data_IF_071110837347
#
_entry.id   IF_071110837347
#
_cell.length_a   1.000
_cell.length_b   1.000
_cell.length_c   1.000
_cell.angle_alpha   90.00
_cell.angle_beta   90.00
_cell.angle_gamma   90.00
#
_symmetry.space_group_name_H-M   'P 1'
#
loop_
_entity.id
_entity.type
_entity.pdbx_description
1 polymer ?
#
# COMPACT_ATOMS: atom_id res chain seq x y z
N UNK A 1 -14.88 2.58 5.68
CA UNK A 1 -13.58 2.58 4.41
C UNK A 1 -12.32 2.34 5.28
N UNK A 2 -11.72 3.35 6.12
CA UNK A 2 -10.65 2.84 6.30
C UNK A 2 -10.41 1.61 7.36
N UNK A 3 -11.49 0.97 8.46
CA UNK A 3 -11.56 -0.21 8.91
C UNK A 3 -11.63 -1.51 7.81
N UNK A 4 -12.18 -1.64 6.98
CA UNK A 4 -12.13 -2.12 5.89
C UNK A 4 -10.71 -2.59 5.23
N UNK A 5 -10.16 -1.45 4.98
CA UNK A 5 -8.59 -1.98 4.45
C UNK A 5 -7.81 -2.02 5.76
N UNK A 6 -7.93 -1.90 6.85
CA UNK A 6 -7.06 -2.35 8.02
C UNK A 6 -7.35 -4.03 7.74
N UNK A 7 -8.62 -3.86 8.16
CA UNK A 7 -9.08 -5.42 8.13
C UNK A 7 -7.91 -6.32 6.77
N UNK A 8 -8.48 -5.94 5.55
CA UNK A 8 -8.05 -6.69 4.37
C UNK A 8 -6.43 -6.58 4.31
N UNK A 9 -5.73 -5.80 5.12
CA UNK A 9 -4.16 -5.94 4.69
C UNK A 9 -3.65 -6.38 6.15
N UNK A 10 -4.16 -6.45 7.36
CA UNK A 10 -3.81 -7.54 8.60
C UNK A 10 -4.28 -8.97 7.89
N UNK A 11 -5.27 -9.05 7.65
CA UNK A 11 -6.01 -10.56 6.90
C UNK A 11 -4.97 -10.70 5.91
N UNK A 12 -4.58 -10.17 4.94
CA UNK A 12 -3.44 -10.35 3.81
C UNK A 12 -2.20 -10.98 5.18
N UNK A 13 -1.76 -10.19 5.80
CA UNK A 13 -0.22 -10.63 6.32
C UNK A 13 -0.72 -11.56 7.28
N UNK A 14 -1.59 -12.16 8.03
CA UNK A 14 -1.92 -12.88 8.56
C UNK A 14 -1.90 -14.38 7.70
N UNK A 15 -2.76 -14.24 6.78
CA UNK A 15 -2.64 -15.16 5.35
C UNK A 15 -1.45 -15.58 4.99
N UNK A 16 -0.65 -14.34 5.10
CA UNK A 16 0.95 -14.74 4.84
C UNK A 16 1.82 -15.59 5.34
N UNK A 17 1.86 -15.09 7.17
CA UNK A 17 2.29 -15.74 8.29
C UNK A 17 1.84 -16.66 8.14
N UNK A 18 0.06 -17.51 8.40
CA UNK A 18 -0.34 -19.08 9.02
C UNK A 18 0.16 -19.92 7.53
N UNK A 19 -0.31 -19.73 6.20
CA UNK A 19 0.32 -20.05 5.08
C UNK A 19 1.57 -19.88 4.87
N UNK A 20 2.72 -20.40 5.69
CA UNK A 20 4.02 -19.65 5.59
C UNK A 20 4.59 -21.13 5.02
N UNK A 21 3.96 -22.43 5.83
CA UNK A 21 4.23 -23.51 5.33
C UNK A 21 3.78 -23.78 3.89
N UNK A 22 2.97 -23.45 3.45
CA UNK A 22 2.46 -23.67 1.74
C UNK A 22 2.90 -22.94 1.02
N UNK A 23 3.81 -21.79 1.02
CA UNK A 23 4.14 -21.39 -0.08
C UNK A 23 5.35 -21.95 -0.59
N UNK A 24 5.10 -21.62 -2.38
CA UNK A 24 6.25 -22.25 -2.81
C UNK A 24 7.83 -21.82 -2.22
N UNK A 25 8.51 -22.80 -2.62
CA UNK A 25 9.98 -23.04 -1.87
C UNK A 25 11.24 -21.77 -2.78
N UNK A 26 10.78 -21.10 -3.91
CA UNK A 26 10.87 -19.95 -4.29
C UNK A 26 9.66 -18.76 -4.66
N UNK A 27 10.59 -17.98 -4.04
CA UNK A 27 9.29 -16.87 -3.91
C UNK A 27 9.93 -15.53 -4.89
N UNK A 28 9.71 -14.82 -5.56
CA UNK A 28 9.79 -13.78 -6.31
C UNK A 28 10.17 -13.10 -5.43
N UNK A 29 11.69 -12.01 -5.74
CA UNK A 29 12.32 -11.06 -4.96
C UNK A 29 11.75 -9.95 -5.51
N UNK A 30 11.65 -9.83 -7.03
CA UNK A 30 11.50 -8.88 -8.44
C UNK A 30 10.66 -9.48 -9.19
N UNK A 31 10.58 -8.91 -10.24
CA UNK A 31 9.83 -9.59 -11.50
C UNK A 31 10.47 -10.31 -11.99
N UNK A 32 11.90 -10.10 -12.03
CA UNK A 32 12.77 -10.58 -13.34
C UNK A 32 13.80 -11.65 -11.78
N UNK A 33 13.36 -11.92 -10.50
CA UNK A 33 14.70 -12.42 -9.96
C UNK A 33 13.46 -13.55 -9.11
N UNK A 34 13.92 -14.80 -8.63
CA UNK A 34 13.02 -15.48 -7.53
C UNK A 34 14.39 -15.68 -6.65
N UNK A 35 14.13 -15.90 -5.45
CA UNK A 35 15.14 -16.38 -4.42
C UNK A 35 14.20 -17.13 -3.95
N UNK A 36 15.19 -18.07 -2.87
CA UNK A 36 14.77 -19.23 -2.03
C UNK A 36 14.52 -18.78 -1.08
N UNK A 37 12.91 -19.29 -0.39
CA UNK A 37 11.71 -19.32 0.46
C UNK A 37 12.82 -18.35 1.69
N UNK A 38 12.40 -16.97 2.47
CA UNK A 38 12.91 -16.68 3.58
C UNK A 38 11.43 -16.56 4.26
N UNK A 39 11.63 -16.34 5.46
CA UNK A 39 10.93 -15.44 6.22
C UNK A 39 10.32 -13.98 6.22
N UNK A 40 11.65 -13.29 5.67
CA UNK A 40 12.42 -12.05 5.66
C UNK A 40 11.52 -11.78 4.53
N UNK A 41 11.34 -12.88 3.27
CA UNK A 41 10.76 -11.88 2.16
C UNK A 41 9.54 -12.21 1.84
N UNK A 42 8.93 -13.53 2.25
CA UNK A 42 7.53 -13.18 2.27
C UNK A 42 6.83 -12.55 3.13
N UNK A 43 7.18 -11.91 4.50
CA UNK A 43 6.64 -11.36 5.40
C UNK A 43 6.76 -9.33 4.93
N UNK A 44 8.09 -9.63 4.46
CA UNK A 44 8.41 -7.89 3.53
C UNK A 44 7.19 -7.27 2.51
N UNK A 45 6.30 -8.46 1.34
CA UNK A 45 5.21 -7.75 1.19
C UNK A 45 4.05 -6.89 1.75
N UNK A 46 3.59 -8.06 2.40
CA UNK A 46 2.43 -7.80 3.28
C UNK A 46 2.84 -6.57 4.44
N UNK A 47 4.37 -6.09 4.97
CA UNK A 47 4.56 -5.64 5.72
C UNK A 47 4.49 -4.30 5.59
N UNK A 48 4.95 -3.79 3.88
CA UNK A 48 4.91 -2.60 2.96
C UNK A 48 3.53 -2.38 2.83
N UNK A 49 3.06 -3.38 2.31
CA UNK A 49 1.30 -2.42 2.10
C UNK A 49 0.53 -2.10 3.43
N UNK A 50 0.92 -2.99 4.99
CA UNK A 50 0.68 -2.48 5.85
C UNK A 50 1.34 -0.83 6.31
N UNK A 51 2.48 -0.78 6.08
CA UNK A 51 3.01 0.79 6.48
C UNK A 51 2.75 1.69 5.61
N UNK A 52 2.38 1.31 3.89
CA UNK A 52 2.12 1.96 2.91
C UNK A 52 0.24 2.79 3.44
N UNK A 53 -0.63 2.32 3.92
CA UNK A 53 -1.69 2.06 5.04
C UNK A 53 -1.66 3.45 5.68
N UNK A 54 -0.72 2.91 6.58
CA UNK A 54 -0.20 3.98 7.60
C UNK A 54 0.09 5.53 7.18
N UNK A 55 0.99 5.79 6.06
CA UNK A 55 1.52 6.70 5.11
C UNK A 55 -0.19 7.30 4.50
N UNK A 56 -1.08 6.69 4.15
CA UNK A 56 -2.40 7.12 3.44
C UNK A 56 -3.39 7.39 4.97
N UNK A 57 -3.31 6.99 5.70
CA UNK A 57 -3.95 7.45 7.10
C UNK A 57 -3.26 8.59 8.15
N UNK A 58 -1.90 8.84 8.07
CA UNK A 58 -0.97 9.91 8.45
C UNK A 58 -1.48 10.87 7.30
N UNK A 59 -1.74 10.95 6.17
CA UNK A 59 -2.08 12.00 4.97
C UNK A 59 -3.45 12.26 4.87
N UNK A 60 -4.51 11.57 5.31
CA UNK A 60 -5.76 11.36 5.01
C UNK A 60 -6.33 12.03 6.78
N UNK A 61 -5.02 12.34 7.44
CA UNK A 61 -6.21 12.97 8.72
C UNK A 61 -5.20 14.69 8.22
N UNK A 62 -4.65 14.62 7.79
CA UNK A 62 -3.41 16.17 7.47
C UNK A 62 -4.44 16.65 6.42
N UNK A 63 -5.35 15.73 5.20
CA UNK A 63 -6.45 15.92 4.81
C UNK A 63 -7.77 16.65 5.26
N UNK A 64 -7.90 15.73 6.13
CA UNK A 64 -9.68 15.67 7.17
C UNK A 64 -9.78 17.27 7.37
N UNK A 65 -8.19 17.94 8.32
CA UNK A 65 -8.18 19.37 8.94
C UNK A 65 -8.53 20.49 8.09
N UNK A 66 -8.00 19.86 6.82
CA UNK A 66 -8.55 21.00 5.57
C UNK A 66 -9.75 21.07 5.36
N UNK A 67 -10.66 21.64 6.30
CA UNK A 67 -12.51 21.96 6.50
C UNK A 67 -13.10 22.51 5.07
N UNK A 68 -12.44 23.10 4.73
CA UNK A 68 -12.83 23.82 3.00
C UNK A 68 -13.50 23.40 1.75
N UNK A 69 -12.77 21.87 1.99
CA UNK A 69 -13.79 21.28 0.41
C UNK A 69 -14.00 19.55 1.25
N UNK A 70 -15.79 19.37 1.12
CA UNK A 70 -16.17 18.29 1.07
C UNK A 70 -15.49 16.85 0.50
N UNK A 71 -14.88 17.44 -0.81
CA UNK A 71 -14.48 16.26 -1.84
C UNK A 71 -13.24 15.58 -1.55
N UNK A 72 -12.56 16.53 -1.12
CA UNK A 72 -11.04 15.96 -0.41
C UNK A 72 -11.02 15.10 0.40
N UNK A 73 -11.76 15.35 1.19
CA UNK A 73 -11.69 13.90 2.49
C UNK A 73 -11.85 12.69 1.92
N UNK A 74 -12.15 12.49 0.49
CA UNK A 74 -12.53 11.48 0.02
C UNK A 74 -11.08 10.81 -0.46
N UNK A 75 -9.93 11.06 -0.84
CA UNK A 75 -8.74 11.04 -1.22
C UNK A 75 -8.45 10.09 -0.66
N UNK A 76 -7.89 10.15 1.18
CA UNK A 76 -7.50 9.14 1.95
C UNK A 76 -8.41 7.75 2.06
N UNK A 77 -9.42 7.56 2.32
CA UNK A 77 -10.51 6.53 1.81
C UNK A 77 -10.05 6.31 0.65
N UNK A 78 -10.26 6.25 -0.18
CA UNK A 78 -10.18 5.70 -1.81
C UNK A 78 -8.86 5.20 -2.02
N UNK A 79 -7.72 5.85 -1.43
CA UNK A 79 -6.54 5.26 -1.44
C UNK A 79 -6.08 4.33 -0.22
N UNK A 80 -6.80 4.50 0.36
CA UNK A 80 -6.69 3.14 1.55
C UNK A 80 -7.40 2.12 1.06
N UNK A 81 -8.65 2.08 0.30
CA UNK A 81 -9.30 0.90 -0.50
C UNK A 81 -8.82 0.39 -1.37
N UNK A 82 -7.91 1.04 -1.92
CA UNK A 82 -6.69 0.73 -3.73
C UNK A 82 -5.89 0.18 -2.61
N UNK A 83 -5.26 0.45 -1.88
CA UNK A 83 -4.26 -0.24 -0.65
C UNK A 83 -4.50 -1.36 -0.29
N UNK A 84 -5.75 -1.41 0.10
CA UNK A 84 -6.25 -2.57 0.79
C UNK A 84 -6.54 -3.82 -0.45
N UNK A 85 -7.18 -3.32 -1.56
CA UNK A 85 -7.40 -4.16 -2.46
C UNK A 85 -6.07 -4.98 -2.88
N UNK A 86 -4.85 -3.84 -3.40
CA UNK A 86 -3.74 -4.32 -3.46
C UNK A 86 -3.15 -5.29 -2.81
N UNK A 87 -2.95 -4.82 -1.91
CA UNK A 87 -2.54 -6.27 -0.75
C UNK A 87 -2.89 -7.34 -0.60
N UNK A 88 -4.21 -7.50 -0.88
CA UNK A 88 -5.02 -8.88 -0.97
C UNK A 88 -4.70 -9.41 -2.23
N UNK A 89 -4.67 -8.77 -3.59
CA UNK A 89 -4.27 -9.39 -4.57
C UNK A 89 -2.88 -10.15 -4.89
N UNK A 90 -1.96 -9.18 -3.94
CA UNK A 90 -0.57 -10.00 -3.84
C UNK A 90 -0.68 -11.10 -3.29
N UNK A 91 -1.33 -11.16 -1.97
CA UNK A 91 -1.24 -12.26 -1.27
C UNK A 91 -1.29 -13.21 -2.14
N UNK A 92 -2.68 -12.97 -2.52
CA UNK A 92 -3.29 -14.41 -3.40
C UNK A 92 -2.27 -14.55 -4.37
N UNK A 93 -1.60 -13.68 -5.15
CA UNK A 93 -0.74 -13.88 -6.08
C UNK A 93 -0.09 -14.95 -5.09
N UNK A 94 0.77 -14.78 -4.16
CA UNK A 94 1.79 -15.27 -3.26
C UNK A 94 1.75 -17.04 -3.14
N UNK A 95 0.23 -16.89 -2.85
CA UNK A 95 -0.29 -18.06 -2.38
C UNK A 95 -0.37 -19.39 -3.41
N UNK A 96 -1.01 -18.55 -5.08
CA UNK A 96 -0.94 -19.68 -5.95
C UNK A 96 0.53 -19.62 -7.10
N UNK A 97 1.31 -19.52 -6.53
CA UNK A 97 2.64 -19.27 -7.18
C UNK A 97 2.32 -21.11 -7.32
N UNK A 98 2.96 -21.94 -8.28
CA UNK A 98 3.41 -21.03 -9.83
C UNK A 98 2.63 -21.20 -11.04
N UNK A 99 0.96 -21.20 -10.82
CA UNK A 99 0.01 -20.93 -11.76
C UNK A 99 0.11 -19.15 -11.88
N UNK A 100 1.40 -18.74 -12.14
CA UNK A 100 1.31 -17.31 -12.07
C UNK A 100 0.82 -16.75 -13.43
N UNK A 101 -0.67 -16.39 -13.43
CA UNK A 101 -1.60 -15.86 -14.57
C UNK A 101 -1.40 -14.27 -15.17
N UNK A 102 -1.16 -13.56 -15.60
CA UNK A 102 -0.66 -12.41 -15.88
C UNK A 102 -2.00 -11.57 -16.28
N UNK A 103 -2.81 -12.04 -15.90
CA UNK A 103 -4.27 -11.77 -15.48
C UNK A 103 -4.16 -10.83 -14.05
N UNK A 104 -3.37 -11.29 -12.78
CA UNK A 104 -3.45 -10.62 -11.45
C UNK A 104 -3.00 -9.40 -11.42
N UNK A 105 -1.82 -9.41 -12.46
CA UNK A 105 -0.76 -8.16 -12.93
C UNK A 105 -1.92 -7.03 -13.23
N UNK A 106 -2.31 -7.49 -14.34
CA UNK A 106 -3.48 -6.71 -15.10
C UNK A 106 -4.74 -5.64 -14.35
N UNK A 107 -4.65 -6.91 -13.17
CA UNK A 107 -6.13 -6.23 -12.63
C UNK A 107 -5.16 -5.60 -11.75
N UNK A 108 -4.48 -5.47 -10.92
CA UNK A 108 -3.34 -4.99 -9.78
C UNK A 108 -3.08 -3.38 -10.64
N UNK A 109 -2.45 -3.43 -11.82
CA UNK A 109 -2.50 -2.10 -12.60
C UNK A 109 -3.52 -1.70 -12.78
N UNK A 110 -4.71 -2.11 -12.45
CA UNK A 110 -5.64 -1.50 -13.39
C UNK A 110 -6.46 -0.76 -12.09
N UNK A 111 -6.31 -1.50 -10.80
CA UNK A 111 -7.01 -1.07 -9.65
C UNK A 111 -6.24 -0.18 -9.26
N UNK A 112 -5.00 0.15 -9.31
CA UNK A 112 -4.04 1.35 -8.65
C UNK A 112 -4.75 2.64 -9.73
N UNK A 113 -4.48 2.70 -11.63
CA UNK A 113 -4.86 3.09 -12.20
C UNK A 113 -6.03 4.15 -11.78
N UNK A 114 -7.02 2.95 -11.45
CA UNK A 114 -8.80 3.47 -11.02
C UNK A 114 -8.15 4.28 -9.73
N UNK A 115 -7.73 3.86 -8.52
CA UNK A 115 -7.49 4.63 -7.23
C UNK A 115 -6.71 5.73 -7.28
N UNK A 116 -5.71 6.11 -8.11
CA UNK A 116 -5.32 7.18 -8.47
C UNK A 116 -6.27 8.18 -9.13
N UNK A 117 -6.57 7.67 -10.31
CA UNK A 117 -7.42 8.46 -10.87
C UNK A 117 -8.54 9.35 -10.48
N UNK A 118 -9.34 8.60 -9.50
CA UNK A 118 -10.33 8.53 -8.66
C UNK A 118 -9.78 9.35 -7.27
N UNK A 119 -8.66 9.61 -7.11
CA UNK A 119 -7.93 10.13 -6.27
C UNK A 119 -8.03 11.07 -6.70
N UNK A 120 -7.14 11.68 -8.07
CA UNK A 120 -7.25 13.25 -8.40
C UNK A 120 -8.19 13.84 -8.83
N UNK A 121 -9.57 13.05 -9.40
CA UNK A 121 -10.66 13.35 -9.20
C UNK A 121 -11.26 14.39 -8.10
N UNK A 122 -11.40 13.59 -6.79
CA UNK A 122 -11.90 13.71 -5.61
C UNK A 122 -10.88 15.08 -5.52
N UNK A 123 -9.31 15.38 -5.54
CA UNK A 123 -8.67 16.28 -5.03
C UNK A 123 -8.71 17.47 -6.31
N UNK A 124 -8.79 17.49 -7.26
CA UNK A 124 -9.54 18.37 -8.67
C UNK A 124 -8.99 19.81 -8.18
N UNK A 125 -10.18 19.97 -6.89
CA UNK A 125 -10.19 21.71 -6.49
C UNK A 125 -8.99 21.89 -5.85
N UNK A 126 -8.33 20.68 -5.17
CA UNK A 126 -7.01 20.78 -4.45
C UNK A 126 -5.93 21.23 -5.01
N UNK A 127 -5.60 20.66 -6.40
CA UNK A 127 -4.79 20.97 -6.98
C UNK A 127 -4.88 22.07 -8.03
N UNK A 128 -6.02 22.48 -8.74
CA UNK A 128 -6.65 24.06 -9.08
C UNK A 128 -6.33 25.10 -8.39
N UNK A 129 -6.61 24.92 -7.13
CA UNK A 129 -6.62 26.52 -6.55
C UNK A 129 -5.41 26.63 -5.49
N UNK A 130 -4.46 25.72 -5.95
CA UNK A 130 -2.82 25.64 -5.17
C UNK A 130 -3.49 25.66 -3.72
N UNK A 131 -4.88 25.28 -3.09
CA UNK A 131 -4.85 24.90 -1.55
C UNK A 131 -3.83 23.90 -0.70
N UNK A 132 -3.58 23.26 -1.31
CA UNK A 132 -2.71 21.79 -1.12
C UNK A 132 -1.50 22.55 -0.80
N UNK A 133 -1.18 24.00 -0.85
CA UNK A 133 0.03 24.64 0.05
C UNK A 133 -0.31 25.26 1.08
N UNK A 134 -1.57 25.04 1.53
CA UNK A 134 -2.38 25.46 3.21
C UNK A 134 -2.39 24.40 3.45
N UNK A 135 -1.99 23.11 3.16
CA UNK A 135 -2.27 22.03 4.16
C UNK A 135 -0.98 22.32 4.76
N UNK A 136 -1.33 22.15 6.34
CA UNK A 136 -0.45 22.48 7.53
C UNK A 136 -0.24 20.70 7.97
N UNK A 137 1.22 20.05 7.91
CA UNK A 137 1.04 19.18 8.55
C UNK A 137 2.07 19.15 10.17
N UNK A 138 1.38 18.35 11.05
CA UNK A 138 2.46 18.65 12.49
C UNK A 138 3.31 17.94 11.89
N UNK A 139 4.32 18.19 13.03
CA UNK A 139 5.90 17.72 13.08
C UNK A 139 5.83 16.00 13.89
N UNK A 140 4.71 15.67 14.43
CA UNK A 140 4.37 14.20 14.79
C UNK A 140 4.05 13.19 13.33
N UNK A 141 3.04 13.80 12.68
CA UNK A 141 2.65 13.45 11.36
C UNK A 141 4.22 13.55 9.92
N UNK A 142 4.60 14.48 10.12
CA UNK A 142 6.25 14.25 9.65
C UNK A 142 7.15 13.36 9.47
N UNK A 143 7.51 13.10 11.11
CA UNK A 143 8.09 12.53 11.91
C UNK A 143 7.52 11.02 11.45
N UNK A 144 5.91 10.84 11.69
CA UNK A 144 5.72 9.49 11.32
C UNK A 144 5.79 9.24 9.87
N UNK A 145 5.07 10.13 9.02
CA UNK A 145 6.05 9.95 7.20
C UNK A 145 7.61 9.80 7.32
N UNK A 146 8.01 10.38 7.80
CA UNK A 146 9.42 10.24 7.75
C UNK A 146 9.73 8.57 8.04
N UNK A 147 9.42 8.05 9.40
CA UNK A 147 9.95 6.69 9.71
C UNK A 147 9.08 5.09 9.05
N UNK A 148 8.00 5.75 8.80
CA UNK A 148 7.28 4.72 7.99
C UNK A 148 7.84 4.68 6.50
N UNK A 149 8.49 6.01 6.07
CA UNK A 149 9.14 5.67 4.76
C UNK A 149 10.50 5.36 4.76
N UNK A 150 11.20 5.67 6.05
CA UNK A 150 12.41 4.78 5.92
C UNK A 150 12.65 3.28 6.09
N UNK A 151 11.13 2.69 7.22
CA UNK A 151 11.08 1.39 7.61
C UNK A 151 10.89 0.87 6.05
N UNK A 152 10.12 1.53 5.11
CA UNK A 152 9.72 0.87 3.51
C UNK A 152 10.98 0.79 2.78
N UNK A 153 11.88 1.78 2.99
CA UNK A 153 12.69 1.94 1.90
C UNK A 153 13.91 0.69 2.87
N UNK A 154 13.92 0.76 4.12
CA UNK A 154 15.17 -0.37 4.98
C UNK A 154 14.54 -1.82 4.79
N UNK A 155 13.38 -1.66 4.23
CA UNK A 155 12.58 -3.14 3.68
C UNK A 155 12.98 -3.96 2.59
N UNK A 156 13.48 -2.97 1.38
CA UNK A 156 13.89 -2.95 0.08
C UNK A 156 15.53 -2.98 -0.35
N UNK A 157 15.74 -2.45 1.04
CA UNK A 157 17.50 -2.45 0.98
C UNK A 157 18.26 -3.69 0.62
N UNK A 158 17.98 -5.10 1.14
CA UNK A 158 18.16 -6.26 1.07
C UNK A 158 17.66 -6.68 -0.28
N UNK A 159 17.26 -6.10 -1.12
CA UNK A 159 17.16 -6.56 -3.07
C UNK A 159 18.00 -5.64 -3.72
N UNK A 160 18.63 -4.56 -3.18
CA UNK A 160 19.35 -3.62 -4.06
C UNK A 160 20.70 -3.92 -3.49
N UNK A 161 21.01 -5.24 -2.75
CA UNK A 161 22.37 -5.36 -2.19
C UNK A 161 22.42 -7.20 -2.56
N UNK A 162 21.63 -7.41 -3.73
CA UNK A 162 22.17 -9.08 -4.41
C UNK A 162 21.98 -8.98 -5.62
#
# INVERSE_FOLDING_TARGET
MRAVSRILTIGALLAVVFCYGSLPNELPVSRWHSAHKTWLLAVRVPVINLLSLGIIEVYGRSLSRYRRNSNANWIGPVLAVTAGIKALVESIEMLLLPTRHSIFAIVLIATVLAGVAFSIWCGRDLLKNENWKTLKSTCNEKAAMAALGATIIGLNVPLFLR
#
